data_IF_756882985081
#
_entry.id   IF_756882985081
#
_cell.length_a   1.000
_cell.length_b   1.000
_cell.length_c   1.000
_cell.angle_alpha   90.00
_cell.angle_beta   90.00
_cell.angle_gamma   90.00
#
_symmetry.space_group_name_H-M   'P 1'
#
loop_
_entity.id
_entity.type
_entity.pdbx_description
1 polymer ?
#
# COMPACT_ATOMS: atom_id res chain seq x y z
N UNK A 1 -20.24 2.89 14.87
CA UNK A 1 -19.59 1.96 13.67
C UNK A 1 -19.93 2.77 12.43
N UNK A 2 -20.15 3.90 12.25
CA UNK A 2 -20.07 4.86 10.85
C UNK A 2 -18.41 5.35 11.32
N UNK A 3 -17.61 5.44 12.44
CA UNK A 3 -16.69 6.03 12.93
C UNK A 3 -14.95 5.24 12.21
N UNK A 4 -15.19 3.76 11.76
CA UNK A 4 -13.80 3.27 11.77
C UNK A 4 -13.70 3.23 10.18
N UNK A 5 -14.24 3.40 9.42
CA UNK A 5 -13.76 3.51 7.98
C UNK A 5 -13.42 4.93 7.64
N UNK A 6 -14.40 5.62 8.16
CA UNK A 6 -14.09 7.10 8.25
C UNK A 6 -12.96 7.51 8.70
N UNK A 7 -12.72 6.72 9.64
CA UNK A 7 -10.74 7.13 10.82
C UNK A 7 -9.75 6.43 9.75
N UNK A 8 -10.37 5.75 9.18
CA UNK A 8 -8.80 4.73 8.23
C UNK A 8 -8.79 5.90 7.11
N UNK A 9 -9.94 6.04 6.26
CA UNK A 9 -10.16 7.13 5.41
C UNK A 9 -8.97 8.33 5.99
N UNK A 10 -9.20 9.06 7.26
CA UNK A 10 -8.46 10.07 7.65
C UNK A 10 -7.69 10.11 7.93
N UNK A 11 -7.10 8.98 8.61
CA UNK A 11 -5.69 8.43 9.32
C UNK A 11 -5.14 8.41 7.94
N UNK A 12 -5.47 7.86 6.73
CA UNK A 12 -4.62 7.82 5.50
C UNK A 12 -4.58 8.71 4.53
N UNK A 13 -5.60 9.93 4.71
CA UNK A 13 -5.34 11.22 4.19
C UNK A 13 -4.40 12.17 4.75
N UNK A 14 -4.36 12.15 6.35
CA UNK A 14 -4.04 12.89 7.50
C UNK A 14 -2.30 12.14 7.34
N UNK A 15 -1.44 11.19 7.08
CA UNK A 15 -0.71 10.84 6.87
C UNK A 15 -0.13 10.94 5.25
N UNK A 16 -0.77 11.48 3.92
CA UNK A 16 -0.59 11.87 3.12
C UNK A 16 -0.13 13.12 2.80
N UNK A 17 -0.88 13.88 3.66
CA UNK A 17 -0.53 15.69 4.25
C UNK A 17 0.79 15.61 4.82
N UNK A 18 1.00 14.59 5.77
CA UNK A 18 2.05 15.05 6.50
C UNK A 18 3.45 14.79 5.98
N UNK A 19 2.89 13.41 4.83
CA UNK A 19 3.91 13.11 3.96
C UNK A 19 4.58 14.23 2.85
N UNK A 20 3.54 15.05 2.48
CA UNK A 20 3.80 15.71 1.04
C UNK A 20 4.64 17.33 2.12
N UNK A 21 4.04 17.55 3.54
CA UNK A 21 4.54 18.51 3.95
C UNK A 21 6.33 18.50 4.06
N UNK A 22 6.28 17.29 4.37
CA UNK A 22 7.67 16.50 4.40
C UNK A 22 8.92 17.11 3.25
N UNK A 23 8.22 16.46 2.40
CA UNK A 23 9.05 15.99 1.39
C UNK A 23 10.04 17.11 0.96
N UNK A 24 9.63 18.57 0.56
CA UNK A 24 10.24 19.60 0.23
C UNK A 24 11.54 19.63 1.11
N UNK A 25 11.70 19.14 2.11
CA UNK A 25 13.01 19.34 3.12
C UNK A 25 13.58 17.75 2.30
N UNK A 26 13.23 16.60 2.48
CA UNK A 26 13.95 15.70 1.57
C UNK A 26 14.48 15.33 0.31
N UNK A 27 13.84 16.40 -0.39
CA UNK A 27 14.09 16.83 -1.79
C UNK A 27 15.85 17.79 -1.67
N UNK A 28 15.73 18.72 -0.98
CA UNK A 28 16.78 19.55 -0.07
C UNK A 28 18.04 18.77 -0.04
N UNK A 29 17.25 17.55 0.65
CA UNK A 29 19.08 16.82 1.47
C UNK A 29 18.50 15.27 1.49
N UNK A 30 18.63 14.69 0.13
CA UNK A 30 18.21 13.19 -0.43
C UNK A 30 18.69 12.31 0.82
N UNK A 31 18.01 11.34 1.38
CA UNK A 31 19.06 10.16 1.90
C UNK A 31 18.04 9.10 1.35
N UNK A 32 19.31 8.04 1.41
CA UNK A 32 18.93 6.62 0.87
C UNK A 32 17.58 6.22 1.75
N UNK A 33 17.34 6.78 2.72
CA UNK A 33 16.67 6.36 4.02
C UNK A 33 15.52 5.24 3.67
N UNK A 34 15.00 5.14 2.41
CA UNK A 34 13.71 4.43 2.16
C UNK A 34 14.28 3.14 1.27
N UNK A 35 15.19 3.02 1.02
CA UNK A 35 16.03 1.33 0.99
C UNK A 35 16.71 0.38 1.71
N UNK A 36 15.64 -0.37 1.95
CA UNK A 36 16.24 -1.94 3.16
C UNK A 36 17.27 -2.89 2.31
N UNK A 37 18.07 -3.74 2.46
CA UNK A 37 18.23 -4.91 1.68
C UNK A 37 19.01 -5.50 2.97
N UNK A 38 18.81 -7.09 2.27
CA UNK A 38 19.20 -8.18 3.17
C UNK A 38 19.97 -9.40 2.44
N UNK A 39 20.63 -10.00 2.37
CA UNK A 39 21.33 -11.17 1.54
C UNK A 39 20.68 -12.15 2.97
N UNK A 40 19.65 -13.09 2.79
CA UNK A 40 18.86 -14.16 3.33
C UNK A 40 20.04 -15.56 3.34
N UNK A 41 20.59 -15.44 2.10
CA UNK A 41 21.59 -16.81 1.78
C UNK A 41 22.51 -15.96 0.44
N UNK A 42 23.31 -17.33 0.42
CA UNK A 42 24.35 -17.54 -1.04
C UNK A 42 23.51 -16.66 -2.38
N UNK A 43 23.86 -16.28 -2.96
CA UNK A 43 22.92 -15.80 -3.86
C UNK A 43 21.44 -15.48 -3.97
N UNK A 44 20.83 -15.41 -3.01
CA UNK A 44 19.75 -14.76 -2.62
C UNK A 44 19.75 -13.56 -1.54
N UNK A 45 18.92 -12.52 -2.57
CA UNK A 45 18.75 -10.86 -1.44
C UNK A 45 17.61 -10.61 -1.57
N UNK A 46 17.02 -10.04 -0.72
CA UNK A 46 15.66 -9.68 -0.12
C UNK A 46 15.68 -8.24 -0.29
N UNK A 47 15.19 -7.01 -0.69
CA UNK A 47 15.15 -6.01 -0.21
C UNK A 47 13.49 -5.02 -0.24
N UNK A 48 13.17 -4.14 0.56
CA UNK A 48 12.86 -3.34 0.85
C UNK A 48 12.56 -1.77 0.46
N UNK A 49 11.61 -1.01 -0.71
CA UNK A 49 11.99 0.12 -0.84
C UNK A 49 10.63 0.90 -0.45
N UNK A 50 10.52 1.93 0.72
CA UNK A 50 9.42 2.89 0.74
C UNK A 50 9.51 3.96 -0.83
N UNK A 51 8.21 3.22 -1.22
CA UNK A 51 7.83 4.04 -2.61
C UNK A 51 6.51 5.15 -2.25
N UNK A 52 6.14 6.11 -3.25
CA UNK A 52 4.71 6.49 -2.63
C UNK A 52 3.36 5.96 -2.84
N UNK A 53 3.79 4.91 -2.55
CA UNK A 53 2.30 3.87 -2.37
C UNK A 53 2.44 3.24 -1.08
N UNK A 54 3.35 2.69 -0.49
CA UNK A 54 4.04 1.77 0.65
C UNK A 54 5.49 1.23 0.46
N UNK A 55 5.56 -0.10 1.27
CA UNK A 55 6.38 -0.53 0.78
C UNK A 55 6.46 -1.47 -0.25
N UNK A 56 7.58 -1.58 -1.63
CA UNK A 56 7.67 -2.39 -2.32
C UNK A 56 9.03 -3.66 -1.81
N UNK A 57 8.16 -4.75 -1.91
CA UNK A 57 9.78 -5.74 -1.89
C UNK A 57 9.71 -6.78 -2.90
N UNK A 58 11.12 -6.54 -2.89
CA UNK A 58 11.86 -7.68 -4.00
C UNK A 58 12.57 -8.58 -3.34
N UNK A 59 12.78 -9.84 -4.10
CA UNK A 59 13.19 -11.17 -3.64
C UNK A 59 13.80 -11.46 -5.25
N UNK A 60 15.14 -11.84 -4.56
CA UNK A 60 16.52 -11.89 -6.23
C UNK A 60 16.96 -13.69 -5.29
N UNK A 61 16.74 -14.17 -6.69
CA UNK A 61 17.65 -15.39 -6.23
C UNK A 61 18.75 -15.64 -7.55
N UNK A 62 20.04 -15.58 -7.53
CA UNK A 62 20.61 -15.82 -8.59
C UNK A 62 21.64 -17.29 -8.67
N UNK A 63 21.76 -17.25 -9.64
CA UNK A 63 22.58 -18.70 -10.35
C UNK A 63 23.88 -18.37 -11.81
N UNK A 64 24.78 -19.15 -11.35
CA UNK A 64 25.71 -18.60 -12.59
C UNK A 64 25.53 -17.08 -12.71
N UNK A 65 25.75 -15.78 -11.53
CA UNK A 65 25.47 -14.53 -12.43
C UNK A 65 24.37 -14.45 -12.58
N UNK A 66 23.28 -15.25 -13.08
CA UNK A 66 22.36 -15.04 -13.86
C UNK A 66 20.77 -15.03 -12.81
N UNK A 67 19.40 -14.17 -12.84
CA UNK A 67 18.53 -14.65 -11.97
C UNK A 67 18.06 -15.85 -12.37
N UNK A 68 17.86 -16.56 -11.45
CA UNK A 68 17.52 -17.64 -11.48
C UNK A 68 15.90 -17.74 -10.83
N UNK A 69 15.19 -17.32 -9.94
CA UNK A 69 13.83 -16.70 -9.21
C UNK A 69 13.80 -15.17 -9.02
N UNK A 70 12.65 -14.51 -8.85
CA UNK A 70 12.25 -13.49 -9.00
C UNK A 70 10.93 -13.41 -8.02
N UNK A 71 11.33 -12.75 -7.22
CA UNK A 71 9.44 -12.36 -6.32
C UNK A 71 9.01 -10.71 -6.26
N UNK A 72 7.85 -10.65 -5.98
CA UNK A 72 7.66 -8.94 -5.52
C UNK A 72 6.59 -9.14 -4.62
N UNK A 73 6.31 -8.30 -3.70
CA UNK A 73 5.23 -8.33 -3.22
C UNK A 73 4.97 -6.70 -3.17
N UNK A 74 4.31 -6.50 -4.32
CA UNK A 74 3.89 -4.69 -4.98
C UNK A 74 2.87 -3.94 -3.50
N UNK A 75 3.10 -3.00 -3.16
CA UNK A 75 2.11 -2.00 -2.38
C UNK A 75 0.85 -2.51 -2.38
N UNK A 76 0.24 -2.78 -3.78
CA UNK A 76 -0.99 -2.47 -3.72
C UNK A 76 -1.51 -3.85 -3.40
N UNK A 77 -0.92 -4.96 -3.30
CA UNK A 77 -1.09 -6.39 -3.25
C UNK A 77 -1.36 -6.34 -1.94
N UNK A 78 -0.48 -5.76 -1.03
CA UNK A 78 -0.73 -5.53 0.74
C UNK A 78 -2.12 -4.87 0.62
N UNK A 79 -2.00 -3.87 0.35
CA UNK A 79 -3.52 -2.43 0.59
C UNK A 79 -4.45 -3.21 -0.03
N UNK A 80 -4.68 -4.25 -1.09
CA UNK A 80 -6.10 -4.74 -1.40
C UNK A 80 -6.27 -6.54 -1.42
N UNK A 81 -5.16 -6.62 -0.60
CA UNK A 81 -5.34 -8.33 0.18
C UNK A 81 -6.50 -8.90 0.79
N UNK A 82 -7.19 -9.82 0.69
CA UNK A 82 -8.31 -9.95 1.42
C UNK A 82 -8.29 -9.48 2.67
N UNK A 83 -7.44 -9.48 3.82
CA UNK A 83 -7.03 -9.34 4.75
C UNK A 83 -6.23 -7.61 5.03
N UNK A 84 -5.73 -7.40 4.11
CA UNK A 84 -5.41 -5.69 3.83
C UNK A 84 -5.81 -4.44 4.46
N UNK A 85 -5.18 -3.69 4.15
CA UNK A 85 -5.61 -2.13 4.73
C UNK A 85 -6.97 -1.66 4.10
N UNK A 86 -7.70 -2.25 2.60
CA UNK A 86 -8.74 -1.56 2.57
C UNK A 86 -9.83 -2.56 2.59
N UNK A 87 -9.85 -3.80 3.56
CA UNK A 87 -10.73 -4.74 3.85
C UNK A 87 -11.05 -4.14 5.35
N UNK A 88 -9.81 -4.04 6.08
CA UNK A 88 -9.69 -3.97 6.88
C UNK A 88 -10.44 -2.65 7.84
N UNK A 89 -9.70 -1.88 6.64
CA UNK A 89 -10.43 -0.15 6.47
C UNK A 89 -12.37 -0.28 6.34
N UNK A 90 -12.56 -1.02 5.48
CA UNK A 90 -14.47 -1.03 5.45
C UNK A 90 -14.88 -2.42 6.97
N UNK A 91 -14.27 -2.63 7.23
CA UNK A 91 -14.63 -3.78 8.36
C UNK A 91 -15.50 -2.93 9.46
N UNK A 92 -16.67 -3.44 9.57
CA UNK A 92 -17.87 -2.51 10.40
C UNK A 92 -18.22 -1.42 10.32
N UNK A 93 -17.90 -1.37 8.75
CA UNK A 93 -18.21 0.06 8.75
C UNK A 93 -19.76 -0.24 7.84
N UNK A 94 -20.97 0.87 8.85
CA UNK A 94 -22.18 0.99 8.35
C UNK A 94 -22.38 2.01 7.73
N UNK A 95 -23.42 1.51 6.59
CA UNK A 95 -23.69 2.12 5.59
C UNK A 95 -25.14 1.64 5.93
N UNK A 96 -25.98 2.82 5.21
CA UNK A 96 -27.63 3.33 5.26
C UNK A 96 -27.96 2.36 4.03
N UNK A 97 -27.40 2.38 2.91
CA UNK A 97 -27.65 1.93 1.45
C UNK A 97 -26.49 1.81 0.43
N UNK A 98 -26.81 1.06 -0.66
CA UNK A 98 -25.84 0.35 -1.31
C UNK A 98 -24.83 1.40 -1.96
N UNK A 99 -25.44 2.94 -1.74
CA UNK A 99 -25.02 3.80 -2.54
C UNK A 99 -23.47 4.67 -1.87
N UNK A 100 -24.26 4.53 -0.50
CA UNK A 100 -23.50 4.91 0.76
C UNK A 100 -22.08 3.85 0.66
N UNK A 101 -22.05 2.80 1.01
CA UNK A 101 -21.45 1.64 0.97
C UNK A 101 -19.82 1.85 -0.70
N UNK A 102 -21.00 2.26 -1.74
CA UNK A 102 -20.04 1.68 -3.18
C UNK A 102 -18.97 3.59 -2.44
N UNK A 103 -19.67 4.48 -2.72
CA UNK A 103 -18.79 5.82 -2.02
C UNK A 103 -17.40 5.47 -0.96
N UNK A 104 -18.19 4.83 0.03
CA UNK A 104 -16.99 4.53 1.12
C UNK A 104 -15.82 4.05 0.60
N UNK A 105 -16.03 2.68 0.13
CA UNK A 105 -15.48 1.73 -0.64
C UNK A 105 -14.39 2.61 -2.16
N UNK A 106 -15.14 3.12 -2.76
CA UNK A 106 -14.46 4.19 -3.50
C UNK A 106 -13.59 5.24 -3.40
N UNK A 107 -13.77 6.05 -1.86
CA UNK A 107 -13.08 7.04 -1.25
C UNK A 107 -11.78 6.21 -0.97
N UNK A 108 -11.95 5.07 -0.21
CA UNK A 108 -11.15 4.44 0.60
C UNK A 108 -9.97 3.92 -0.47
N UNK A 109 -10.55 3.72 -1.45
CA UNK A 109 -9.15 2.50 -2.62
C UNK A 109 -8.78 4.07 -3.10
N UNK A 110 -9.31 5.18 -3.22
CA UNK A 110 -8.79 6.39 -3.78
C UNK A 110 -7.71 7.01 -3.13
N UNK A 111 -7.85 6.67 -1.61
CA UNK A 111 -6.41 7.40 -0.69
C UNK A 111 -5.90 6.37 -0.67
N UNK A 112 -5.65 4.98 -1.13
CA UNK A 112 -5.09 3.60 -0.99
C UNK A 112 -4.36 3.37 -2.44
N UNK A 113 -4.64 4.99 -2.97
CA UNK A 113 -3.89 4.87 -4.44
C UNK A 113 -3.78 3.54 -5.05
N UNK A 114 -4.15 2.78 -5.62
CA UNK A 114 -3.86 1.23 -6.51
C UNK A 114 -3.44 1.79 -8.01
N UNK A 115 -2.27 1.33 -8.34
CA UNK A 115 -1.71 1.28 -9.51
C UNK A 115 -2.12 0.65 -10.85
N UNK A 116 -3.45 0.15 -10.64
CA UNK A 116 -4.16 -0.89 -11.64
C UNK A 116 -5.55 -0.57 -11.66
N UNK A 117 -6.16 -0.48 -12.79
CA UNK A 117 -7.58 -0.25 -12.62
C UNK A 117 -8.63 -1.28 -11.85
N UNK A 118 -9.34 -0.57 -11.41
CA UNK A 118 -10.06 -1.55 -10.14
C UNK A 118 -11.73 -1.15 -10.49
N UNK A 119 -12.64 -2.03 -10.18
CA UNK A 119 -14.38 -1.41 -10.16
C UNK A 119 -14.80 -2.13 -8.91
N UNK A 120 -15.76 -0.98 -8.07
CA UNK A 120 -16.13 -1.63 -6.46
C UNK A 120 -17.89 -2.16 -6.96
N UNK A 121 -18.01 -3.51 -6.81
CA UNK A 121 -18.92 -4.46 -6.80
C UNK A 121 -19.77 -4.55 -5.02
N UNK A 122 -21.04 -3.73 -4.86
CA UNK A 122 -21.61 -4.38 -3.94
C UNK A 122 -22.69 -5.70 -3.76
N UNK A 123 -22.48 -6.17 -3.06
CA UNK A 123 -23.34 -7.81 -3.01
C UNK A 123 -24.36 -7.72 -2.25
N UNK A 124 -25.50 -7.50 -2.41
CA UNK A 124 -26.47 -7.66 -1.75
C UNK A 124 -26.78 -9.37 -0.64
#
# INVERSE_FOLDING_TARGET
AQALAASALAARLLARLAELAALPAQLRRPQAAGVRSVQVEPGVGIAAVETARGTLIHRVALEGGRVSRYAIVAPTEWNFHPRGAFACGLAHAAARDENEARQAAALLAHALDPCVAYEVRINA
#
